data_IF_430706444387
#
_entry.id   IF_430706444387
#
_cell.length_a   1.000
_cell.length_b   1.000
_cell.length_c   1.000
_cell.angle_alpha   90.00
_cell.angle_beta   90.00
_cell.angle_gamma   90.00
#
_symmetry.space_group_name_H-M   'P 1'
#
loop_
_entity.id
_entity.type
_entity.pdbx_description
1 polymer ?
#
# COMPACT_ATOMS: atom_id res chain seq x y z
N UNK A 1 -18.87 4.23 -2.78
CA UNK A 1 -17.64 4.36 -1.68
C UNK A 1 -16.92 3.45 -1.86
N UNK A 2 -17.44 2.06 -1.54
CA UNK A 2 -16.58 0.64 -1.31
C UNK A 2 -15.82 0.50 -2.36
N UNK A 3 -16.84 0.54 -3.80
CA UNK A 3 -16.20 -0.14 -4.88
C UNK A 3 -14.49 0.78 -5.39
N UNK A 4 -14.84 2.23 -4.92
CA UNK A 4 -13.57 3.20 -4.93
C UNK A 4 -12.89 3.22 -4.06
N UNK A 5 -12.95 2.84 -3.00
CA UNK A 5 -11.85 1.82 -1.55
C UNK A 5 -10.99 1.25 -2.41
N UNK A 6 -11.84 0.13 -2.98
CA UNK A 6 -11.17 -1.43 -3.49
C UNK A 6 -9.94 -0.67 -4.31
N UNK A 7 -10.84 0.23 -5.88
CA UNK A 7 -9.79 0.75 -6.68
C UNK A 7 -8.66 1.49 -6.15
N UNK A 8 -9.01 2.43 -5.50
CA UNK A 8 -7.48 3.18 -4.90
C UNK A 8 -6.74 2.17 -4.26
N UNK A 9 -7.15 1.26 -3.18
CA UNK A 9 -6.37 0.60 -2.50
C UNK A 9 -5.45 -0.16 -3.66
N UNK A 10 -6.06 -1.41 -4.32
CA UNK A 10 -5.37 -1.68 -5.02
C UNK A 10 -4.05 -1.47 -6.02
N UNK A 11 -4.57 0.23 -6.29
CA UNK A 11 -3.61 1.27 -7.23
C UNK A 11 -2.61 1.30 -6.14
N UNK A 12 -2.86 1.73 -4.95
CA UNK A 12 -1.81 1.98 -4.08
C UNK A 12 -0.79 0.81 -3.95
N UNK A 13 -1.36 -0.48 -3.31
CA UNK A 13 -0.55 -1.52 -3.14
C UNK A 13 0.40 -2.18 -4.55
N UNK A 14 0.02 -1.61 -5.91
CA UNK A 14 0.98 -1.65 -7.02
C UNK A 14 1.72 -0.77 -7.56
N UNK A 15 1.63 0.66 -7.11
CA UNK A 15 2.16 1.15 -6.58
C UNK A 15 3.75 1.48 -5.37
N UNK A 16 3.20 0.97 -4.18
CA UNK A 16 4.21 0.50 -3.33
C UNK A 16 5.04 -0.80 -3.53
N UNK A 17 4.54 -1.76 -4.38
CA UNK A 17 5.20 -2.99 -4.76
C UNK A 17 6.41 -2.69 -5.75
N UNK A 18 5.87 -2.06 -6.66
CA UNK A 18 7.21 -1.88 -7.43
C UNK A 18 7.97 -0.78 -7.41
N UNK A 19 7.36 0.04 -6.51
CA UNK A 19 8.34 1.28 -5.72
C UNK A 19 9.52 0.94 -4.87
N UNK A 20 8.59 -0.25 -3.84
CA UNK A 20 9.87 -0.79 -3.15
C UNK A 20 10.69 -2.15 -3.37
N UNK A 21 10.18 -3.10 -4.07
CA UNK A 21 10.59 -3.88 -4.75
C UNK A 21 12.22 -3.45 -5.14
N UNK A 22 12.18 -2.43 -6.33
CA UNK A 22 13.31 -2.04 -6.94
C UNK A 22 14.38 -1.64 -5.35
N UNK A 23 14.16 -1.24 -4.56
CA UNK A 23 15.50 -0.99 -3.85
C UNK A 23 15.35 -1.73 -2.39
N UNK A 24 14.43 -2.63 -2.03
CA UNK A 24 14.42 -3.20 -0.62
C UNK A 24 15.63 -4.48 -0.65
N UNK A 25 16.55 -5.08 -1.54
CA UNK A 25 17.49 -5.52 -1.48
C UNK A 25 18.71 -5.16 -1.28
N UNK A 26 19.17 -3.54 -1.73
CA UNK A 26 19.77 -2.86 -2.01
C UNK A 26 19.76 -1.78 -0.30
N UNK A 27 18.96 -2.01 0.44
CA UNK A 27 18.90 -1.01 1.45
C UNK A 27 19.83 -0.37 2.16
N UNK A 28 20.75 -1.36 2.30
CA UNK A 28 22.35 -0.75 3.47
C UNK A 28 22.93 0.39 2.28
N UNK A 29 23.26 0.11 1.10
CA UNK A 29 23.45 1.16 0.21
C UNK A 29 23.00 2.48 0.23
N UNK A 30 21.77 2.39 0.47
CA UNK A 30 20.77 3.59 -0.08
C UNK A 30 21.10 4.86 0.33
N UNK A 31 21.09 5.90 -0.19
CA UNK A 31 21.27 7.34 0.78
C UNK A 31 20.57 7.37 1.49
N UNK A 32 19.84 8.32 2.81
CA UNK A 32 18.81 8.91 3.41
C UNK A 32 17.62 9.09 2.52
N UNK A 33 17.72 9.88 1.83
CA UNK A 33 16.32 9.56 0.72
C UNK A 33 15.96 8.32 0.36
N UNK A 34 17.22 7.68 -0.14
CA UNK A 34 16.59 5.99 -1.11
C UNK A 34 15.55 5.54 0.51
N UNK A 35 16.36 5.44 1.43
CA UNK A 35 15.35 5.01 2.69
C UNK A 35 14.36 4.99 2.98
N UNK A 36 14.23 6.43 2.71
CA UNK A 36 12.87 7.38 2.93
C UNK A 36 12.11 6.60 1.72
N UNK A 37 12.41 6.57 0.68
CA UNK A 37 11.91 6.18 -0.52
C UNK A 37 11.27 4.86 -0.59
N UNK A 38 11.88 4.14 0.36
CA UNK A 38 11.41 2.07 0.20
C UNK A 38 10.93 2.40 1.84
N UNK A 39 10.92 3.18 2.75
CA UNK A 39 9.61 3.61 3.98
C UNK A 39 8.21 3.86 2.93
N UNK A 40 8.72 5.08 2.63
CA UNK A 40 7.07 5.59 1.50
C UNK A 40 6.47 4.26 1.24
N UNK A 41 6.97 3.22 -0.01
CA UNK A 41 6.60 2.41 -0.51
C UNK A 41 5.95 1.60 0.98
N UNK A 42 6.37 1.39 1.58
CA UNK A 42 6.05 0.10 2.66
C UNK A 42 4.67 1.12 3.56
N UNK A 43 4.64 2.35 3.29
CA UNK A 43 3.68 2.95 4.01
C UNK A 43 2.26 2.84 3.03
N UNK A 44 2.18 3.03 1.16
CA UNK A 44 1.83 2.90 0.58
C UNK A 44 1.15 1.41 0.71
N UNK A 45 1.97 0.36 0.85
CA UNK A 45 1.34 -1.11 0.65
C UNK A 45 0.54 -0.91 2.07
N UNK A 46 0.73 -0.49 3.04
CA UNK A 46 0.29 -0.98 4.45
C UNK A 46 -1.33 0.38 3.61
N UNK A 47 -1.66 1.30 3.61
CA UNK A 47 -2.77 2.40 3.48
C UNK A 47 -3.28 1.08 2.27
N UNK A 48 -2.75 0.74 1.33
CA UNK A 48 -3.57 -0.38 0.57
C UNK A 48 -4.13 -0.93 0.97
N UNK A 49 -3.59 -1.99 2.03
CA UNK A 49 -4.23 -2.78 2.53
C UNK A 49 -5.60 -2.73 3.37
N UNK A 50 -5.48 -1.55 4.11
CA UNK A 50 -6.24 -0.55 5.05
C UNK A 50 -7.78 -0.41 3.98
N UNK A 51 -7.00 0.27 2.85
CA UNK A 51 -8.26 0.61 2.42
C UNK A 51 -9.07 -0.55 1.67
N UNK A 52 -8.26 -1.92 0.90
CA UNK A 52 -9.15 -2.96 0.82
C UNK A 52 -9.84 -3.98 1.50
N UNK A 53 -8.80 -3.61 3.00
CA UNK A 53 -10.22 -3.97 3.96
C UNK A 53 -11.04 -3.56 4.38
N UNK A 54 -11.07 -2.24 4.27
CA UNK A 54 -12.52 -1.06 4.57
C UNK A 54 -13.29 -1.44 3.25
N UNK A 55 -13.03 -1.99 1.90
CA UNK A 55 -13.91 -1.61 1.08
C UNK A 55 -14.34 -3.09 0.68
N UNK A 56 -13.40 -4.17 1.22
CA UNK A 56 -14.14 -5.77 1.05
C UNK A 56 -15.38 -5.85 2.23
N UNK A 57 -15.06 -5.00 3.41
CA UNK A 57 -15.85 -5.38 4.69
C UNK A 57 -17.69 -4.96 4.20
N UNK A 58 -18.31 -6.36 4.32
CA UNK A 58 -19.72 -6.08 4.08
C UNK A 58 -20.33 -5.36 5.14
N UNK A 59 -21.18 -4.56 4.80
CA UNK A 59 -22.45 -4.54 5.70
C UNK A 59 -22.63 -5.71 6.53
N UNK A 60 -22.63 -5.82 7.64
CA UNK A 60 -23.39 -6.75 8.74
C UNK A 60 -24.60 -6.01 7.96
N UNK A 61 -25.70 -6.95 7.39
CA UNK A 61 -27.41 -6.30 7.96
C UNK A 61 -27.27 -7.11 8.80
N UNK A 62 -27.40 -6.47 9.92
CA UNK A 62 -28.48 -6.87 10.92
C UNK A 62 -29.92 -7.11 10.40
N UNK A 63 -30.27 -8.04 10.25
CA UNK A 63 -31.88 -8.29 10.61
C UNK A 63 -32.50 -7.04 10.73
#
# INVERSE_FOLDING_TARGET
>A
MRKVALIIGIVLLLIGFFQGFRYLFDYNILTQYGKGYVWGSIFLLIAGLVLIFFGLKKKKNSP
#
